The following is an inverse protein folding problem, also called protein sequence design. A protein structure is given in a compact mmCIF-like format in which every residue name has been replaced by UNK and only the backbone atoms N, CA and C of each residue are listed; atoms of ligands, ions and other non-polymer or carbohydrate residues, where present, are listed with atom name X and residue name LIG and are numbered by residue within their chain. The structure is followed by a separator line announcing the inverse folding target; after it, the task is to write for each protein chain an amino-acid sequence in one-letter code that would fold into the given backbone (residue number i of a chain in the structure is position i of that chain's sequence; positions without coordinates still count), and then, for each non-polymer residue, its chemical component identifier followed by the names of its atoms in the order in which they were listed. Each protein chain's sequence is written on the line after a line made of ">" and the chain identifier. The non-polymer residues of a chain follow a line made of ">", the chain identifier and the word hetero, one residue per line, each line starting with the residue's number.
data_IF_824613462632
#
_entry.id   IF_824613462632
#
_cell.length_a   1.000
_cell.length_b   1.000
_cell.length_c   1.000
_cell.angle_alpha   90.00
_cell.angle_beta   90.00
_cell.angle_gamma   90.00
#
_symmetry.space_group_name_H-M   'P 1'
#
loop_
_entity.id
_entity.type
_entity.pdbx_description
1 polymer ?
#
# COMPACT_ATOMS: atom_id res chain seq x y z
N UNK A 1 9.83 11.91 17.02
CA UNK A 1 8.79 12.61 16.35
C UNK A 1 7.52 12.14 15.73
N UNK A 2 7.64 10.42 16.21
CA UNK A 2 6.76 9.64 15.12
C UNK A 2 5.59 9.53 16.36
N UNK A 3 6.01 9.22 17.47
CA UNK A 3 5.12 9.06 18.59
C UNK A 3 3.82 10.37 18.97
N UNK A 4 4.53 11.16 18.53
CA UNK A 4 3.41 12.40 18.31
C UNK A 4 2.23 12.32 17.51
N UNK A 5 3.03 12.37 16.56
CA UNK A 5 1.71 12.23 14.79
C UNK A 5 0.63 11.11 15.23
N UNK A 6 0.53 10.09 15.27
CA UNK A 6 0.29 8.89 15.42
C UNK A 6 -0.79 9.39 17.08
N UNK A 7 -0.36 9.51 17.97
CA UNK A 7 -0.97 10.25 18.82
C UNK A 7 -2.10 11.22 18.38
N UNK A 8 -1.26 12.54 17.58
CA UNK A 8 -2.35 13.29 17.31
C UNK A 8 -3.71 13.04 16.09
N UNK A 9 -3.28 11.54 15.44
CA UNK A 9 -3.77 11.35 14.69
C UNK A 9 -5.03 10.72 15.11
N UNK A 10 -4.67 9.85 15.91
CA UNK A 10 -5.81 9.04 17.05
C UNK A 10 -6.77 10.37 17.91
N UNK A 11 -5.89 10.88 18.32
CA UNK A 11 -7.34 12.12 19.50
C UNK A 11 -8.07 12.40 18.72
N UNK A 12 -7.61 12.70 16.92
CA UNK A 12 -8.44 13.58 16.26
C UNK A 12 -9.06 12.63 15.44
N UNK A 13 -8.77 11.71 15.32
CA UNK A 13 -9.64 10.36 14.16
C UNK A 13 -10.43 9.24 14.45
N UNK A 14 -10.34 8.69 15.73
CA UNK A 14 -10.49 7.69 16.43
C UNK A 14 -12.08 7.27 16.19
N UNK A 15 -12.98 8.17 16.23
CA UNK A 15 -14.51 8.19 15.70
C UNK A 15 -14.46 7.22 14.27
N UNK A 16 -13.72 7.63 13.79
CA UNK A 16 -13.94 7.33 12.26
C UNK A 16 -12.96 5.89 12.08
N UNK A 17 -11.59 6.22 12.62
CA UNK A 17 -10.81 4.51 12.60
C UNK A 17 -11.70 3.42 13.42
N UNK A 18 -12.59 3.79 14.16
CA UNK A 18 -13.49 2.52 14.61
C UNK A 18 -14.76 2.29 13.84
N UNK A 19 -14.93 3.43 12.52
CA UNK A 19 -15.84 2.49 11.88
C UNK A 19 -15.24 1.92 10.71
N UNK A 20 -13.89 2.12 10.34
CA UNK A 20 -12.84 1.79 9.58
C UNK A 20 -12.74 0.32 10.03
N UNK A 21 -12.21 0.24 11.24
CA UNK A 21 -12.09 -1.09 11.96
C UNK A 21 -12.83 -2.22 11.94
N UNK A 22 -14.62 -1.54 12.67
CA UNK A 22 -15.81 -2.02 12.06
C UNK A 22 -16.09 -2.80 10.67
N UNK A 23 -15.53 -1.78 9.34
CA UNK A 23 -16.01 -2.20 8.27
C UNK A 23 -14.82 -3.02 7.77
N UNK A 24 -13.66 -3.17 8.04
CA UNK A 24 -12.58 -4.23 8.26
C UNK A 24 -12.99 -5.48 8.96
N UNK A 25 -13.23 -5.66 10.11
CA UNK A 25 -13.59 -6.71 10.55
C UNK A 25 -14.81 -7.54 10.02
N UNK A 26 -15.99 -6.95 9.42
CA UNK A 26 -16.99 -6.60 9.19
C UNK A 26 -15.99 -7.86 7.32
N UNK A 27 -15.54 -7.66 6.72
CA UNK A 27 -15.24 -7.90 5.60
C UNK A 27 -14.38 -9.31 6.00
N UNK A 28 -13.46 -9.72 6.72
CA UNK A 28 -12.88 -10.82 7.05
C UNK A 28 -14.04 -12.37 7.22
N UNK A 29 -15.07 -12.30 8.04
CA UNK A 29 -15.76 -13.41 7.57
C UNK A 29 -16.35 -13.64 5.82
N UNK A 30 -16.41 -12.65 5.55
CA UNK A 30 -16.83 -12.43 4.01
C UNK A 30 -15.92 -12.87 2.74
N UNK A 31 -14.61 -12.61 3.17
CA UNK A 31 -13.22 -13.40 2.55
C UNK A 31 -13.55 -14.85 2.98
N UNK A 32 -13.41 -15.34 4.02
CA UNK A 32 -13.64 -16.80 4.17
C UNK A 32 -14.35 -17.23 3.62
N UNK A 33 -15.51 -17.62 3.40
CA UNK A 33 -16.60 -17.24 2.71
C UNK A 33 -16.38 -17.56 1.44
N UNK A 34 -15.95 -16.64 0.82
CA UNK A 34 -15.56 -16.29 -0.91
C UNK A 34 -14.11 -17.13 -1.07
N UNK A 35 -13.71 -17.94 0.00
CA UNK A 35 -12.68 -18.82 -0.15
C UNK A 35 -13.43 -20.40 -0.49
N UNK A 36 -14.03 -20.61 0.73
CA UNK A 36 -14.96 -21.86 0.97
C UNK A 36 -16.07 -22.00 -0.22
N UNK A 37 -16.80 -21.06 -0.48
CA UNK A 37 -17.49 -21.62 -1.88
C UNK A 37 -16.79 -21.82 -3.12
N UNK A 38 -16.07 -21.57 -3.43
CA UNK A 38 -14.83 -22.22 -4.52
C UNK A 38 -14.86 -24.10 -4.37
N UNK A 39 -14.32 -24.34 -3.45
CA UNK A 39 -14.23 -25.12 -2.51
C UNK A 39 -15.54 -26.66 -2.30
N UNK A 40 -16.57 -25.35 -2.18
CA UNK A 40 -18.10 -26.26 -1.81
C UNK A 40 -18.36 -26.68 -3.16
N UNK A 41 -18.00 -26.06 -4.27
CA UNK A 41 -18.63 -26.15 -5.95
C UNK A 41 -17.52 -26.78 -6.45
N UNK A 42 -16.41 -27.07 -6.29
CA UNK A 42 -15.90 -28.18 -6.81
C UNK A 42 -16.19 -29.60 -6.00
N UNK A 43 -16.35 -29.99 -4.98
CA UNK A 43 -16.45 -30.86 -4.29
C UNK A 43 -17.62 -31.53 -4.07
N UNK A 44 -18.62 -30.09 -4.07
CA UNK A 44 -19.60 -30.92 -3.96
C UNK A 44 -20.50 -31.00 -5.42
N UNK A 45 -20.41 -29.49 -6.09
CA UNK A 45 -21.36 -29.62 -7.59
C UNK A 45 -20.11 -30.16 -8.40
N UNK A 46 -18.77 -30.47 -8.85
CA UNK A 46 -18.36 -30.98 -9.82
C UNK A 46 -17.94 -32.57 -9.33
N UNK A 47 -17.54 -32.80 -8.21
CA UNK A 47 -16.91 -34.01 -7.78
C UNK A 47 -17.89 -34.73 -6.77
N UNK A 48 -19.25 -34.69 -6.76
CA UNK A 48 -20.19 -35.56 -5.57
C UNK A 48 -20.75 -36.02 -6.73
N UNK A 49 -21.66 -36.97 -6.02
CA UNK A 49 -22.57 -38.26 -6.85
C UNK A 49 -23.73 -37.22 -7.08
N UNK A 50 -24.22 -38.25 -8.37
CA UNK A 50 -25.64 -37.59 -8.52
C UNK A 50 -27.12 -37.63 -8.06
N UNK A 51 -26.69 -36.98 -6.69
CA UNK A 51 -28.24 -37.52 -5.91
C UNK A 51 -28.73 -36.14 -5.74
N UNK A 52 -29.99 -35.84 -5.52
CA UNK A 52 -30.81 -34.88 -5.33
C UNK A 52 -30.13 -33.94 -4.29
N UNK A 53 -30.12 -32.69 -4.34
CA UNK A 53 -29.92 -31.58 -3.01
C UNK A 53 -30.70 -30.64 -2.46
N UNK A 54 -31.04 -30.76 -1.51
CA UNK A 54 -32.26 -30.00 -0.77
C UNK A 54 -31.75 -28.85 -0.79
N UNK A 55 -32.22 -27.60 -1.34
CA UNK A 55 -31.95 -26.47 -1.15
C UNK A 55 -33.55 -25.74 0.07
N UNK A 56 -33.55 -25.16 0.78
CA UNK A 56 -34.51 -24.80 1.64
C UNK A 56 -35.85 -26.12 1.43
N UNK A 57 -35.41 -27.15 1.69
CA UNK A 57 -36.65 -28.37 1.26
C UNK A 57 -37.19 -28.44 -0.05
N UNK A 58 -36.27 -27.81 -1.24
CA UNK A 58 -36.71 -28.46 -2.70
C UNK A 58 -35.62 -28.95 -2.94
N UNK A 59 -35.71 -30.07 -4.17
CA UNK A 59 -34.88 -31.14 -4.55
C UNK A 59 -34.68 -30.16 -5.93
N UNK A 60 -33.11 -30.09 -5.92
CA UNK A 60 -32.55 -28.71 -7.11
C UNK A 60 -31.19 -30.36 -7.70
N UNK A 61 -31.71 -30.44 -9.33
CA UNK A 61 -30.89 -30.98 -9.66
C UNK A 61 -29.70 -30.09 -9.95
N UNK A 62 -27.96 -31.24 -9.87
CA UNK A 62 -26.98 -30.44 -10.11
C UNK A 62 -26.53 -29.50 -11.10
N UNK A 63 -26.70 -29.29 -12.09
CA UNK A 63 -27.28 -27.92 -13.05
C UNK A 63 -27.17 -26.75 -12.25
N UNK A 64 -28.79 -26.87 -11.52
CA UNK A 64 -29.03 -26.09 -10.97
C UNK A 64 -28.44 -25.31 -9.34
N UNK A 65 -27.56 -26.44 -8.52
CA UNK A 65 -27.38 -26.28 -7.47
C UNK A 65 -25.83 -25.64 -8.23
N UNK A 66 -25.20 -26.03 -8.76
CA UNK A 66 -23.93 -25.28 -9.15
C UNK A 66 -24.44 -23.90 -9.94
N UNK A 67 -25.33 -23.41 -10.30
CA UNK A 67 -25.57 -22.39 -10.64
C UNK A 67 -26.10 -21.49 -9.54
N UNK A 68 -26.67 -22.01 -8.60
CA UNK A 68 -26.86 -20.96 -7.32
C UNK A 68 -25.86 -21.38 -6.44
N UNK A 69 -25.01 -21.57 -6.52
CA UNK A 69 -23.38 -21.67 -5.68
C UNK A 69 -22.59 -20.47 -6.44
N UNK A 70 -22.79 -20.66 -8.23
CA UNK A 70 -21.97 -19.65 -8.80
C UNK A 70 -22.74 -17.88 -8.41
N UNK A 71 -24.04 -18.06 -8.74
CA UNK A 71 -24.69 -16.82 -8.20
C UNK A 71 -24.77 -16.22 -6.55
N UNK A 72 -24.51 -17.38 -5.58
CA UNK A 72 -23.67 -17.07 -4.39
C UNK A 72 -22.78 -16.53 -4.12
N UNK A 73 -21.74 -16.76 -4.55
CA UNK A 73 -20.13 -16.56 -4.86
C UNK A 73 -20.24 -15.10 -5.62
N UNK A 74 -21.07 -14.97 -6.60
CA UNK A 74 -21.06 -13.56 -7.57
C UNK A 74 -21.57 -12.39 -6.35
N UNK A 75 -22.57 -12.75 -5.94
CA UNK A 75 -23.31 -11.79 -5.28
C UNK A 75 -22.30 -11.85 -3.50
N UNK A 76 -21.67 -12.68 -3.37
CA UNK A 76 -20.57 -12.64 -2.03
C UNK A 76 -19.88 -11.68 -2.45
N UNK A 77 -18.41 -12.05 -3.60
CA UNK A 77 -17.98 -11.40 -4.09
C UNK A 77 -17.75 -9.63 -4.25
N UNK A 78 -19.49 -9.32 -4.93
CA UNK A 78 -20.15 -8.19 -4.87
C UNK A 78 -20.31 -7.28 -3.90
N UNK A 79 -20.48 -8.24 -2.75
CA UNK A 79 -20.80 -7.75 -1.24
C UNK A 79 -19.52 -7.47 -0.55
N UNK A 80 -18.33 -8.01 -0.70
CA UNK A 80 -17.10 -7.91 -0.30
C UNK A 80 -16.02 -6.44 -1.09
N UNK A 81 -16.68 -6.50 -2.32
CA UNK A 81 -16.25 -5.59 -3.05
C UNK A 81 -16.87 -3.95 -2.79
N UNK A 82 -18.25 -4.31 -2.32
CA UNK A 82 -18.68 -2.99 -2.08
C UNK A 82 -18.18 -2.31 -0.62
N UNK A 83 -18.36 -3.63 0.38
CA UNK A 83 -17.58 -3.39 1.39
C UNK A 83 -16.28 -2.52 1.56
N UNK A 84 -15.01 -2.99 0.51
CA UNK A 84 -14.42 -2.64 0.46
C UNK A 84 -14.08 -1.23 0.11
N UNK A 85 -15.12 -0.91 -0.79
CA UNK A 85 -15.13 0.60 -2.06
C UNK A 85 -16.02 1.34 -0.66
N UNK A 86 -16.76 1.06 0.32
CA UNK A 86 -16.94 2.03 1.83
C UNK A 86 -16.08 1.88 2.69
N UNK A 87 -15.23 1.20 2.37
CA UNK A 87 -13.92 1.12 3.42
C UNK A 87 -12.91 2.13 2.86
N UNK A 88 -12.87 2.12 1.97
CA UNK A 88 -11.89 2.88 1.15
C UNK A 88 -11.98 4.39 0.77
N UNK A 89 -13.68 4.92 0.80
CA UNK A 89 -14.11 5.99 0.48
C UNK A 89 -14.08 6.74 2.01
N UNK A 90 -14.40 6.00 2.92
CA UNK A 90 -14.28 6.21 4.59
C UNK A 90 -12.83 6.63 5.14
N UNK A 91 -11.71 6.32 4.75
CA UNK A 91 -10.34 6.57 4.79
C UNK A 91 -10.12 7.82 3.98
N UNK A 92 -10.51 8.00 2.36
CA UNK A 92 -10.46 9.13 2.20
C UNK A 92 -10.88 10.19 2.41
N UNK A 93 -12.28 10.16 3.22
CA UNK A 93 -12.78 11.06 3.79
C UNK A 93 -12.59 11.60 5.12
N UNK A 94 -11.76 10.49 6.07
CA UNK A 94 -10.77 10.71 7.09
C UNK A 94 -9.50 11.57 6.72
N UNK A 95 -8.77 11.12 5.62
CA UNK A 95 -7.36 11.93 5.22
C UNK A 95 -8.15 13.61 5.22
N UNK A 96 -9.46 13.81 4.01
CA UNK A 96 -9.80 15.16 3.64
C UNK A 96 -9.88 15.73 4.81
N UNK A 97 -10.88 14.91 6.16
CA UNK A 97 -11.26 15.85 6.99
C UNK A 97 -9.82 16.21 7.64
N UNK A 98 -8.72 16.21 8.04
CA UNK A 98 -7.40 15.89 8.47
C UNK A 98 -6.99 17.00 7.82
N UNK A 99 -6.77 16.58 6.38
CA UNK A 99 -6.32 17.78 5.59
C UNK A 99 -6.82 19.20 5.92
N UNK A 100 -8.19 19.34 5.93
CA UNK A 100 -8.65 20.94 6.28
C UNK A 100 -8.34 20.80 7.71
N UNK A 101 -8.24 20.48 8.66
CA UNK A 101 -7.44 20.69 9.83
C UNK A 101 -6.46 21.28 9.65
N UNK A 102 -5.33 20.72 9.34
CA UNK A 102 -3.99 21.02 9.17
C UNK A 102 -3.82 22.50 8.84
N UNK A 103 -4.78 22.05 7.35
CA UNK A 103 -4.57 23.77 6.59
C UNK A 103 -4.91 24.75 7.66
N UNK A 104 -6.31 24.52 8.33
CA UNK A 104 -6.79 25.61 9.24
C UNK A 104 -5.74 25.71 10.72
N UNK A 105 -5.54 24.72 11.13
CA UNK A 105 -4.16 25.47 12.10
C UNK A 105 -3.36 25.92 11.64
N UNK A 106 -2.54 25.77 10.37
CA UNK A 106 -1.58 26.24 9.51
C UNK A 106 -2.00 27.61 9.77
N UNK A 107 -3.11 27.77 8.91
CA UNK A 107 -3.40 29.46 8.36
C UNK A 107 -3.81 30.55 9.74
N UNK A 108 -4.09 29.03 10.54
CA UNK A 108 -4.49 30.01 12.29
C UNK A 108 -3.13 30.79 12.65
N UNK A 109 -2.38 30.16 12.87
CA UNK A 109 -1.21 30.30 13.52
C UNK A 109 0.00 30.93 12.90
N UNK A 110 -0.06 30.92 11.37
CA UNK A 110 0.15 32.04 10.53
C UNK A 110 -0.59 33.46 11.03
N UNK A 111 -1.51 33.54 10.71
CA UNK A 111 -2.31 34.47 11.21
C UNK A 111 -1.66 35.29 12.68
N UNK A 112 -1.57 34.40 13.53
CA UNK A 112 -1.10 34.98 14.92
C UNK A 112 0.23 35.25 15.04
N UNK A 113 0.96 35.17 14.05
CA UNK A 113 2.35 35.83 13.91
C UNK A 113 2.77 37.13 13.93
N UNK A 114 3.68 37.97 14.56
CA UNK A 114 3.90 39.33 14.35
C UNK A 114 4.34 39.38 12.67
N UNK A 115 4.12 40.38 12.14
CA UNK A 115 4.27 40.89 10.93
C UNK A 115 5.64 40.92 10.36
N UNK A 116 6.54 41.37 11.78
CA UNK A 116 8.29 41.41 11.09
C UNK A 116 8.75 40.48 10.88
N UNK A 117 8.39 39.14 11.04
CA UNK A 117 8.61 37.75 10.85
C UNK A 117 8.49 37.53 9.15
N UNK A 118 7.04 37.97 8.66
CA UNK A 118 6.46 37.67 7.43
C UNK A 118 7.23 38.36 5.92
N UNK A 119 7.99 39.46 6.48
CA UNK A 119 9.22 39.85 5.74
C UNK A 119 10.27 38.60 4.92
N UNK A 120 10.67 37.73 5.54
CA UNK A 120 11.56 36.92 5.74
C UNK A 120 10.93 35.39 4.86
N UNK A 121 9.43 35.01 5.10
CA UNK A 121 9.13 33.98 4.92
C UNK A 121 8.61 34.06 3.21
N UNK A 122 9.29 33.61 2.15
CA UNK A 122 8.74 33.97 0.92
C UNK A 122 6.80 33.35 0.50
N UNK A 123 6.08 34.79 0.59
CA UNK A 123 4.60 34.07 0.65
C UNK A 123 4.02 32.84 0.04
N UNK A 124 4.99 32.65 -0.99
CA UNK A 124 5.25 31.31 -2.31
C UNK A 124 5.60 29.80 -1.17
N UNK A 125 6.35 29.81 0.07
CA UNK A 125 6.62 28.85 0.75
C UNK A 125 5.32 28.68 1.65
N UNK A 126 4.41 29.14 2.14
CA UNK A 126 3.26 28.92 2.81
C UNK A 126 2.28 28.30 1.73
N UNK A 127 2.04 29.17 0.98
CA UNK A 127 1.65 28.37 -0.26
C UNK A 127 2.13 26.68 -0.45
N UNK A 128 3.20 26.85 -1.04
CA UNK A 128 3.68 25.25 -0.82
C UNK A 128 3.76 24.65 0.14
N UNK A 129 4.07 24.89 1.24
CA UNK A 129 3.47 23.91 2.31
C UNK A 129 1.83 23.86 2.60
N UNK A 130 1.13 24.60 2.71
CA UNK A 130 -0.24 24.46 2.24
C UNK A 130 -1.12 23.27 1.07
N UNK A 131 -0.40 23.51 0.18
CA UNK A 131 -0.29 22.73 -1.42
C UNK A 131 0.08 21.57 -1.31
N UNK A 132 1.24 21.22 -1.58
CA UNK A 132 2.43 20.57 -1.52
C UNK A 132 2.58 19.71 -0.50
N UNK A 133 2.71 20.43 0.88
CA UNK A 133 3.38 19.50 1.82
C UNK A 133 2.20 18.73 2.47
N UNK A 134 1.36 19.45 2.62
CA UNK A 134 -0.06 18.70 3.66
C UNK A 134 -0.40 17.86 3.01
N UNK A 135 -0.59 17.63 1.79
CA UNK A 135 -1.87 16.80 1.50
C UNK A 135 -1.46 15.35 0.97
N UNK A 136 0.05 14.90 0.57
CA UNK A 136 0.79 13.60 0.92
C UNK A 136 0.42 13.64 2.51
N UNK A 137 0.30 14.23 3.65
CA UNK A 137 0.36 14.07 5.03
C UNK A 137 -1.28 13.72 5.57
N UNK A 138 -1.92 14.27 4.81
CA UNK A 138 -3.65 13.99 4.76
C UNK A 138 -4.06 12.92 4.51
N UNK A 139 -3.39 11.83 3.18
CA UNK A 139 -3.41 11.23 2.60
C UNK A 139 -2.99 9.71 3.57
N UNK A 140 -1.84 10.17 4.14
CA UNK A 140 -0.95 9.37 4.78
C UNK A 140 -2.17 8.63 6.13
N UNK A 141 -2.69 9.49 6.62
CA UNK A 141 -3.13 9.51 7.98
C UNK A 141 -4.23 8.67 8.35
N UNK A 142 -5.32 8.74 6.76
CA UNK A 142 -6.36 8.24 6.72
C UNK A 142 -6.05 6.47 6.26
N UNK A 143 -4.53 6.28 5.75
CA UNK A 143 -4.13 5.09 5.43
C UNK A 143 -3.31 4.40 6.33
N UNK A 144 -2.55 4.88 7.55
CA UNK A 144 -1.74 4.54 7.78
C UNK A 144 -1.89 3.69 9.23
N UNK A 145 -2.85 3.63 9.76
CA UNK A 145 -3.56 2.43 10.27
C UNK A 145 -4.84 1.42 9.96
N UNK A 146 -5.48 1.79 8.46
CA UNK A 146 -6.44 1.18 8.03
C UNK A 146 -5.81 0.03 7.23
N UNK A 147 -4.62 0.57 6.49
CA UNK A 147 -4.01 -0.42 5.07
C UNK A 147 -3.12 -1.75 6.17
N UNK A 148 -1.81 -1.34 6.93
CA UNK A 148 -1.51 -2.67 8.12
C UNK A 148 -2.66 -3.46 8.84
N UNK A 149 -4.12 -2.89 8.76
CA UNK A 149 -4.40 -3.30 9.68
C UNK A 149 -5.62 -4.38 8.93
N UNK A 150 -5.77 -3.80 7.58
CA UNK A 150 -6.20 -4.56 6.35
C UNK A 150 -5.61 -5.65 6.13
N UNK A 151 -4.42 -5.53 5.50
CA UNK A 151 -3.83 -6.59 4.98
C UNK A 151 -3.30 -7.19 5.98
N UNK A 152 -3.12 -7.28 7.58
CA UNK A 152 -2.67 -8.54 8.32
C UNK A 152 -4.01 -8.83 8.64
N UNK A 153 -5.37 -8.44 8.64
CA UNK A 153 -6.29 -9.23 8.85
C UNK A 153 -6.50 -10.11 7.59
N UNK A 154 -6.27 -9.61 6.58
CA UNK A 154 -6.16 -10.39 5.53
C UNK A 154 -5.52 -11.62 5.20
N UNK A 155 -4.55 -11.36 5.67
CA UNK A 155 -3.24 -12.60 6.41
C UNK A 155 -3.37 -13.28 7.01
N UNK A 156 -4.29 -12.82 8.20
CA UNK A 156 -4.81 -13.60 9.45
C UNK A 156 -5.71 -14.61 8.51
N UNK A 157 -6.87 -14.41 8.17
CA UNK A 157 -7.84 -15.20 7.28
C UNK A 157 -7.01 -15.83 6.41
N UNK A 158 -6.75 -15.67 5.39
CA UNK A 158 -5.78 -16.73 4.48
C UNK A 158 -4.86 -17.53 4.84
N UNK A 159 -4.15 -17.59 6.20
CA UNK A 159 -3.97 -18.23 6.79
C UNK A 159 -3.94 -19.61 7.83
N UNK A 160 -5.34 -18.65 8.10
CA UNK A 160 -6.44 -19.63 9.10
C UNK A 160 -7.28 -20.34 8.27
N UNK A 161 -7.42 -19.94 7.05
CA UNK A 161 -8.14 -20.95 5.82
C UNK A 161 -7.41 -21.89 5.55
N UNK A 162 -5.82 -21.40 5.37
CA UNK A 162 -4.68 -22.74 4.77
C UNK A 162 -4.70 -23.80 6.18
N UNK A 163 -4.29 -22.91 7.16
CA UNK A 163 -4.26 -23.94 8.14
C UNK A 163 -5.42 -24.69 8.93
N UNK A 164 -6.73 -24.75 8.69
CA UNK A 164 -8.12 -25.08 9.00
C UNK A 164 -8.17 -26.60 7.77
N UNK A 165 -7.56 -26.21 6.94
CA UNK A 165 -7.94 -27.05 5.33
C UNK A 165 -6.01 -28.18 5.69
N UNK A 166 -5.09 -27.87 6.01
CA UNK A 166 -4.19 -28.82 5.84
C UNK A 166 -2.87 -27.76 7.03
N UNK A 167 -2.28 -28.43 8.03
CA UNK A 167 -1.53 -27.50 9.00
C UNK A 167 -0.41 -27.53 8.45
N UNK A 168 -0.14 -28.51 7.59
CA UNK A 168 1.47 -29.13 7.36
C UNK A 168 1.60 -28.15 6.07
N UNK A 169 0.87 -27.87 5.23
CA UNK A 169 1.01 -26.32 4.42
C UNK A 169 0.25 -25.68 4.66
N UNK A 170 -0.31 -25.15 6.15
CA UNK A 170 -0.11 -24.21 6.58
C UNK A 170 1.24 -23.58 7.08
N UNK A 171 1.62 -24.43 8.12
CA UNK A 171 2.99 -24.25 8.45
C UNK A 171 4.31 -24.28 7.58
N UNK A 172 4.50 -24.57 6.22
CA UNK A 172 5.05 -24.37 5.03
C UNK A 172 4.64 -22.76 4.97
N UNK A 173 3.54 -22.35 4.58
CA UNK A 173 3.20 -20.87 4.31
C UNK A 173 3.43 -19.72 5.22
N UNK A 174 3.39 -20.10 6.38
CA UNK A 174 4.00 -18.98 7.78
C UNK A 174 5.57 -19.13 7.29
N UNK A 175 6.10 -20.35 7.27
CA UNK A 175 7.51 -20.34 7.10
C UNK A 175 8.03 -19.25 6.36
N UNK A 176 7.19 -18.67 5.03
CA UNK A 176 7.86 -17.71 3.69
C UNK A 176 7.77 -16.57 4.35
N UNK A 177 6.69 -16.25 5.21
CA UNK A 177 6.92 -14.69 6.14
C UNK A 177 7.93 -14.01 6.66
N UNK A 178 8.70 -14.65 7.69
CA UNK A 178 9.45 -14.40 8.36
C UNK A 178 10.31 -13.88 7.05
N UNK A 179 10.77 -14.61 5.77
CA UNK A 179 11.71 -14.72 5.23
C UNK A 179 11.80 -13.25 4.39
N UNK A 180 10.28 -13.23 3.86
CA UNK A 180 9.96 -12.05 3.31
C UNK A 180 10.11 -10.39 4.36
N UNK A 181 9.67 -10.98 4.94
CA UNK A 181 9.40 -9.66 6.40
C UNK A 181 11.27 -9.25 7.16
N UNK A 182 12.06 -10.16 6.73
CA UNK A 182 13.81 -9.82 6.58
C UNK A 182 13.99 -9.53 5.36
N UNK A 183 13.98 -10.01 4.68
CA UNK A 183 14.63 -9.63 3.18
C UNK A 183 14.42 -8.54 2.73
N UNK A 184 12.91 -7.86 2.32
CA UNK A 184 12.09 -7.10 1.78
C UNK A 184 12.96 -5.78 2.35
N UNK A 185 12.68 -5.61 3.56
CA UNK A 185 13.19 -4.42 4.71
C UNK A 185 14.70 -4.31 4.11
N UNK A 186 15.59 -4.97 4.45
CA UNK A 186 16.64 -5.08 4.17
C UNK A 186 17.32 -4.65 2.62
N UNK A 187 16.75 -5.00 1.49
CA UNK A 187 16.64 -4.26 0.13
C UNK A 187 16.09 -2.82 0.00
N UNK A 188 15.18 -2.75 0.76
CA UNK A 188 14.92 -1.01 0.86
C UNK A 188 15.54 -0.12 1.42
N UNK A 189 16.07 -0.54 2.70
CA UNK A 189 16.93 0.36 3.56
C UNK A 189 17.91 1.27 2.71
N UNK A 190 18.68 0.41 1.48
CA UNK A 190 19.21 1.00 0.26
C UNK A 190 18.79 1.74 -0.22
N UNK A 191 17.10 1.65 -0.81
CA UNK A 191 16.66 2.41 -2.03
C UNK A 191 15.81 3.88 -1.10
N UNK A 192 15.37 4.09 0.08
CA UNK A 192 15.18 4.80 1.30
C UNK A 192 16.26 5.61 1.19
N UNK A 193 17.74 5.49 1.17
CA UNK A 193 19.28 6.42 1.46
C UNK A 193 19.21 6.82 0.26
N UNK A 194 19.08 6.00 -1.02
CA UNK A 194 19.03 6.64 -2.63
C UNK A 194 18.10 7.71 -2.37
N UNK A 195 16.65 7.37 -1.97
CA UNK A 195 15.80 8.51 -2.43
C UNK A 195 16.00 9.64 -1.76
N UNK A 196 16.42 9.89 -0.62
CA UNK A 196 17.09 10.59 0.56
C UNK A 196 17.91 11.39 -0.07
N UNK A 197 19.38 10.51 -0.81
CA UNK A 197 20.36 11.13 -1.77
C UNK A 197 19.53 11.94 -2.77
N UNK A 198 18.99 11.47 -3.73
CA UNK A 198 18.08 12.23 -4.91
C UNK A 198 17.15 13.18 -4.16
N UNK A 199 16.07 13.29 -3.42
CA UNK A 199 16.13 14.56 -2.93
C UNK A 199 16.89 15.69 -2.28
N UNK A 200 18.04 15.32 -1.72
CA UNK A 200 18.82 16.50 -1.66
C UNK A 200 19.68 17.23 -2.92
N UNK A 201 20.32 15.99 -3.19
CA UNK A 201 20.72 16.78 -4.64
C UNK A 201 19.57 17.13 -5.84
N UNK A 202 18.43 16.99 -5.80
CA UNK A 202 17.69 17.91 -6.50
C UNK A 202 17.78 19.27 -6.16
N UNK A 203 17.54 19.37 -4.62
CA UNK A 203 17.57 21.00 -3.99
C UNK A 203 19.01 21.18 -4.33
N UNK A 204 20.05 20.85 -4.12
CA UNK A 204 21.28 21.40 -4.86
C UNK A 204 20.92 21.93 -6.39
N UNK A 205 20.46 21.19 -6.94
CA UNK A 205 20.11 21.64 -8.81
C UNK A 205 19.60 22.44 -8.69
N UNK A 206 18.22 22.65 -7.96
CA UNK A 206 17.33 23.90 -8.07
C UNK A 206 18.21 25.16 -7.46
N UNK A 207 18.37 25.45 -6.55
CA UNK A 207 19.40 26.40 -5.85
C UNK A 207 20.35 26.67 -6.91
N UNK A 208 21.38 25.71 -7.58
CA UNK A 208 21.93 25.80 -8.41
C UNK A 208 21.14 27.07 -9.84
N UNK A 209 20.55 26.48 -10.38
CA UNK A 209 19.14 26.70 -11.38
C UNK A 209 19.02 28.19 -10.64
N UNK A 210 18.90 28.64 -10.12
CA UNK A 210 18.05 29.42 -8.84
C UNK A 210 19.31 30.76 -9.34
N UNK A 211 20.40 30.45 -8.34
CA UNK A 211 21.70 31.59 -8.54
C UNK A 211 22.15 31.78 -10.11
N UNK A 212 22.39 30.81 -10.84
CA UNK A 212 22.29 30.99 -12.25
C UNK A 212 21.52 31.59 -13.27
N UNK A 213 20.17 31.65 -13.09
CA UNK A 213 19.04 32.92 -13.45
C UNK A 213 19.17 34.00 -12.61
N UNK A 214 18.88 33.85 -11.74
CA UNK A 214 19.17 35.14 -10.92
C UNK A 214 20.50 36.10 -11.19
N UNK A 215 21.16 35.65 -11.17
CA UNK A 215 22.57 36.30 -11.54
C UNK A 215 23.21 36.11 -13.32
N UNK A 216 21.97 35.92 -14.26
CA UNK A 216 22.12 35.87 -15.87
C UNK A 216 23.12 36.81 -16.19
N UNK A 217 22.98 38.08 -16.09
CA UNK A 217 24.03 39.29 -16.90
C UNK A 217 24.96 38.92 -16.10
N UNK A 218 25.81 38.52 -15.04
CA UNK A 218 27.06 38.46 -14.71
C UNK A 218 27.62 37.50 -15.61
N UNK A 219 26.74 36.70 -15.85
CA UNK A 219 27.24 35.34 -16.49
C UNK A 219 27.66 35.14 -17.35
N UNK A 220 27.11 36.32 -18.88
CA UNK A 220 26.95 36.66 -19.93
C UNK A 220 27.75 37.50 -19.98
N UNK A 221 27.56 38.76 -19.15
CA UNK A 221 29.01 39.66 -18.78
C UNK A 221 30.65 39.20 -19.12
N UNK A 222 30.51 38.33 -18.09
CA UNK A 222 31.26 37.50 -17.83
C UNK A 222 31.87 36.47 -18.81
N UNK A 223 31.12 36.42 -19.58
CA UNK A 223 31.61 34.94 -20.90
C UNK A 223 31.49 33.80 -19.88
N UNK A 224 30.92 33.36 -18.95
CA UNK A 224 31.14 32.14 -17.92
C UNK A 224 30.03 31.31 -18.25
N UNK A 225 29.44 31.26 -19.45
CA UNK A 225 28.04 30.28 -19.87
C UNK A 225 28.43 28.93 -19.81
N UNK A 226 30.17 28.79 -20.53
CA UNK A 226 30.08 27.23 -20.99
C UNK A 226 30.88 26.42 -19.25
N UNK A 227 31.30 27.50 -18.82
CA UNK A 227 31.81 26.45 -17.60
C UNK A 227 30.82 26.44 -16.30
N UNK A 228 29.57 27.36 -16.55
CA UNK A 228 28.28 27.08 -16.15
C UNK A 228 27.19 26.43 -16.47
N UNK A 229 27.66 25.91 -17.67
CA UNK A 229 27.21 24.61 -18.44
C UNK A 229 27.79 23.25 -18.05
N UNK A 230 28.95 23.58 -18.05
CA UNK A 230 30.04 22.03 -17.55
C UNK A 230 29.74 21.87 -16.03
N UNK A 231 29.61 22.68 -14.98
CA UNK A 231 28.55 22.10 -13.74
C UNK A 231 27.38 21.43 -13.70
N UNK A 232 26.63 22.69 -14.48
CA UNK A 232 25.22 21.80 -14.88
C UNK A 232 25.00 20.43 -15.16
N UNK A 233 26.31 20.13 -16.15
CA UNK A 233 26.18 18.79 -16.72
C UNK A 233 26.71 17.95 -15.47
N UNK A 234 27.85 18.37 -14.86
CA UNK A 234 28.10 17.10 -14.02
C UNK A 234 27.21 16.85 -12.44
N UNK A 235 26.17 17.91 -12.30
CA UNK A 235 25.42 18.08 -11.47
C UNK A 235 24.23 17.06 -11.76
N UNK A 236 24.05 17.13 -13.24
CA UNK A 236 22.82 16.47 -13.98
C UNK A 236 23.04 14.83 -13.97
N UNK A 237 25.01 14.49 -14.45
CA UNK A 237 25.03 13.18 -14.25
C UNK A 237 24.70 12.72 -13.06
N UNK A 238 25.10 13.20 -12.16
CA UNK A 238 25.31 12.71 -10.68
C UNK A 238 23.33 12.16 -10.20
N UNK A 239 22.91 13.01 -10.80
CA UNK A 239 20.80 12.57 -10.71
C UNK A 239 20.83 11.85 -11.39
N UNK A 240 20.89 11.71 -12.27
CA UNK A 240 21.36 10.49 -13.59
C UNK A 240 21.70 9.13 -12.84
N UNK A 241 22.53 9.31 -12.13
CA UNK A 241 23.55 7.92 -11.84
C UNK A 241 22.33 7.59 -10.32
N UNK A 242 22.22 8.60 -9.30
CA UNK A 242 21.66 8.30 -8.62
C UNK A 242 20.17 7.08 -8.80
N UNK A 243 19.62 8.26 -10.23
CA UNK A 243 17.91 7.54 -10.20
C UNK A 243 18.00 5.76 -11.66
N UNK A 244 19.52 5.82 -12.33
CA UNK A 244 19.66 4.88 -12.57
C UNK A 244 19.44 3.65 -11.29
N UNK A 245 20.38 3.92 -10.25
CA UNK A 245 20.82 2.99 -9.03
C UNK A 245 19.77 2.51 -8.40
N UNK A 246 18.18 3.43 -8.38
CA UNK A 246 16.90 3.57 -7.77
C UNK A 246 16.22 2.69 -8.79
N UNK A 247 16.10 2.71 -10.19
CA UNK A 247 15.56 1.97 -10.81
C UNK A 247 15.98 0.72 -11.10
N UNK A 248 17.55 0.41 -10.62
CA UNK A 248 17.71 -0.96 -10.69
C UNK A 248 17.44 -2.06 -9.20
N UNK A 249 17.70 -0.88 -8.19
CA UNK A 249 17.61 -1.59 -6.84
C UNK A 249 16.12 -1.93 -7.02
N UNK A 250 15.27 -0.81 -7.26
CA UNK A 250 13.28 -1.37 -7.28
C UNK A 250 12.90 -2.53 -7.96
N UNK A 251 13.66 -2.54 -9.43
CA UNK A 251 13.37 -3.75 -10.25
C UNK A 251 13.78 -4.97 -9.73
N UNK A 252 15.48 -4.95 -9.39
CA UNK A 252 15.50 -6.10 -8.39
C UNK A 252 14.36 -6.48 -6.91
N UNK A 253 14.38 -5.75 -6.37
CA UNK A 253 12.91 -5.99 -5.37
C UNK A 253 12.29 -6.38 -6.05
N UNK A 254 11.33 -5.94 -7.00
CA UNK A 254 10.29 -6.30 -7.34
C UNK A 254 10.03 -8.50 -8.09
N UNK A 255 11.66 -8.01 -8.95
CA UNK A 255 11.56 -9.35 -8.98
C UNK A 255 11.68 -10.68 -8.27
N UNK A 256 12.65 -10.38 -6.71
CA UNK A 256 12.50 -11.41 -5.52
C UNK A 256 11.20 -11.07 -5.28
N UNK A 257 10.22 -9.88 -4.57
CA UNK A 257 8.86 -10.02 -4.21
C UNK A 257 8.27 -10.92 -5.32
N UNK A 258 8.17 -10.85 -6.76
CA UNK A 258 7.50 -11.67 -7.68
C UNK A 258 8.20 -13.03 -7.39
N UNK A 259 9.17 -13.79 -7.21
CA UNK A 259 9.96 -14.86 -6.74
C UNK A 259 9.36 -15.41 -5.70
N UNK A 260 9.62 -14.77 -4.44
CA UNK A 260 8.80 -15.35 -3.38
C UNK A 260 7.42 -15.21 -3.04
N UNK A 261 6.46 -14.27 -4.24
CA UNK A 261 5.04 -14.30 -3.92
C UNK A 261 4.45 -15.64 -4.55
N UNK A 262 5.57 -16.49 -5.45
CA UNK A 262 5.19 -17.74 -6.87
C UNK A 262 5.45 -18.76 -6.11
N UNK A 263 6.43 -18.85 -4.76
CA UNK A 263 7.50 -19.69 -3.60
C UNK A 263 6.14 -20.72 -3.34
N UNK A 264 5.07 -19.63 -2.44
CA UNK A 264 4.08 -21.19 -1.67
C UNK A 264 3.46 -22.15 -3.10
N UNK A 265 2.46 -21.25 -4.11
CA UNK A 265 2.16 -21.88 -5.14
C UNK A 265 3.30 -23.27 -5.31
N UNK A 266 4.43 -22.90 -5.74
CA UNK A 266 5.44 -23.83 -6.01
C UNK A 266 5.43 -25.10 -5.20
N UNK A 267 5.80 -24.52 -3.72
CA UNK A 267 5.76 -25.72 -2.65
C UNK A 267 4.99 -25.92 -2.52
N UNK A 268 3.26 -25.57 -2.55
CA UNK A 268 2.27 -26.28 -2.56
C UNK A 268 2.36 -27.49 -3.42
N UNK A 269 2.18 -27.38 -4.75
CA UNK A 269 2.53 -28.09 -5.83
C UNK A 269 3.59 -29.52 -5.72
N UNK A 270 4.77 -29.41 -5.48
CA UNK A 270 6.07 -30.27 -5.10
C UNK A 270 5.59 -30.73 -4.32
N UNK A 271 5.22 -30.04 -2.97
CA UNK A 271 5.34 -31.12 -1.52
C UNK A 271 3.80 -31.53 -1.23
N UNK A 272 2.59 -30.97 -1.55
CA UNK A 272 1.61 -31.69 -1.72
C UNK A 272 1.50 -32.49 -2.80
N UNK A 273 1.95 -32.11 -4.06
CA UNK A 273 1.97 -33.44 -5.38
C UNK A 273 2.39 -34.71 -4.64
N UNK A 274 4.02 -34.33 -4.03
CA UNK A 274 4.24 -35.36 -3.27
C UNK A 274 4.00 -36.54 -2.25
N UNK A 275 3.15 -35.60 -1.46
CA UNK A 275 2.50 -36.02 -0.35
C UNK A 275 1.26 -36.92 -0.94
N UNK A 276 0.54 -36.63 -2.13
CA UNK A 276 -0.90 -37.39 -2.24
C UNK A 276 -0.25 -38.47 -3.44
N UNK A 277 1.03 -38.38 -3.83
CA UNK A 277 1.56 -39.57 -4.18
C UNK A 277 2.23 -40.34 -3.72
N UNK A 278 2.22 -40.19 -2.38
CA UNK A 278 3.06 -41.11 -1.03
C UNK A 278 1.46 -41.65 -0.66
N UNK A 279 0.29 -41.61 -0.94
CA UNK A 279 -0.62 -41.97 -0.14
C UNK A 279 -0.80 -41.55 1.14
N UNK A 280 -0.33 -40.11 1.54
CA UNK A 280 -0.07 -39.75 3.20
C UNK A 280 -1.02 -38.71 3.18
N UNK A 281 -2.26 -38.11 2.10
CA UNK A 281 -3.24 -37.23 1.58
C UNK A 281 -4.55 -37.98 0.89
#
# INVERSE_FOLDING_TARGET
>A
MEAGFLRFVWRHSWRWQLSILAITVAVFPLVYLSLELPKIIINDAIQGGDGPRALFGFEIGRLAWLLTLCCALLALIGVVNALKWRLNVTMGRTGERMLRRMRYMLFERVMRFPAARFRSARQGELIQSMLGELEPVGGFIGEVIATPLFQGGLLAVYAGFIFVQDWRLGLAAVAMFPLQGWLIPRMQARVIRLNRERALGARDLADFIGDSVARIDDVIVDGAARWRLAQLSSRLHRQGRIRLALFRRKYAIKAVNNLLNQAPPFFFYAVGGWLVIGGRL
#
